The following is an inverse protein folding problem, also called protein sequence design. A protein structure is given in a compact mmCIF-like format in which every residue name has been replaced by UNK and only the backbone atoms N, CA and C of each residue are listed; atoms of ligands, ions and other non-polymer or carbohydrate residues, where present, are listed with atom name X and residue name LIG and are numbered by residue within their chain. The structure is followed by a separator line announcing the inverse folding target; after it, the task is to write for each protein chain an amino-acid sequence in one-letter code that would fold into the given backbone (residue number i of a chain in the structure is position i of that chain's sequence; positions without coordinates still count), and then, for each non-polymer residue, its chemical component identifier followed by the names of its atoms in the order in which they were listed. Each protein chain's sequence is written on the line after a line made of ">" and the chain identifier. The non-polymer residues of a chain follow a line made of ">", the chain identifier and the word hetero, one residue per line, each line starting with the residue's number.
data_IF_683889141727
#
_entry.id   IF_683889141727
#
_cell.length_a   1.000
_cell.length_b   1.000
_cell.length_c   1.000
_cell.angle_alpha   90.00
_cell.angle_beta   90.00
_cell.angle_gamma   90.00
#
_symmetry.space_group_name_H-M   'P 1'
#
loop_
_entity.id
_entity.type
_entity.pdbx_description
1 polymer ?
#
# COMPACT_ATOMS: atom_id res chain seq x y z
N UNK A 1 16.13 -8.08 8.82
CA UNK A 1 15.85 -7.99 7.46
C UNK A 1 17.22 -7.45 6.45
N UNK A 2 17.97 -8.10 5.21
CA UNK A 2 19.10 -8.01 4.54
C UNK A 2 19.20 -6.14 4.32
N UNK A 3 19.99 -5.56 4.38
CA UNK A 3 19.97 -4.28 4.30
C UNK A 3 19.60 -3.94 2.54
N UNK A 4 19.59 -4.73 1.46
CA UNK A 4 19.25 -4.70 0.54
C UNK A 4 18.58 -6.14 -0.14
N UNK A 5 17.89 -5.72 -1.24
CA UNK A 5 17.00 -7.19 -1.90
C UNK A 5 17.86 -7.72 -2.53
N UNK A 6 18.39 -9.23 -1.96
CA UNK A 6 19.37 -9.99 -2.70
C UNK A 6 19.34 -10.49 -4.02
N UNK A 7 18.46 -9.71 -4.80
CA UNK A 7 18.22 -10.53 -6.34
C UNK A 7 18.38 -9.36 -7.37
N UNK A 8 18.18 -7.99 -6.73
CA UNK A 8 18.17 -6.71 -7.18
C UNK A 8 19.12 -5.53 -6.74
N UNK A 9 19.74 -5.88 -5.74
CA UNK A 9 20.57 -4.70 -4.98
C UNK A 9 19.62 -3.74 -4.35
N UNK A 10 18.48 -3.53 -4.66
CA UNK A 10 18.03 -2.15 -4.40
C UNK A 10 16.94 -2.16 -2.69
N UNK A 11 17.88 -1.16 -2.09
CA UNK A 11 17.40 -0.64 -0.91
C UNK A 11 16.16 -0.66 -0.51
N UNK A 12 15.90 -1.30 0.84
CA UNK A 12 14.75 -1.42 1.03
C UNK A 12 13.68 -0.23 1.77
N UNK A 13 15.07 0.65 2.09
CA UNK A 13 14.47 2.23 2.49
C UNK A 13 15.90 3.10 1.70
N UNK A 14 15.17 3.95 0.49
CA UNK A 14 16.12 4.68 -0.47
C UNK A 14 16.62 5.86 0.14
N UNK A 15 16.27 6.82 1.13
CA UNK A 15 16.03 7.52 1.64
C UNK A 15 15.71 7.35 3.39
N UNK A 16 16.39 7.83 4.38
CA UNK A 16 16.19 7.23 5.74
C UNK A 16 14.61 8.32 6.08
N UNK A 17 14.09 7.45 6.45
CA UNK A 17 12.38 7.68 6.85
C UNK A 17 11.60 7.89 5.65
N UNK A 18 12.03 7.50 4.21
CA UNK A 18 11.24 7.13 2.81
C UNK A 18 9.31 7.00 2.89
N UNK A 19 9.35 5.99 3.77
CA UNK A 19 8.02 5.44 4.29
C UNK A 19 7.54 6.32 5.36
N UNK A 20 7.70 7.24 5.45
CA UNK A 20 6.64 8.96 6.10
C UNK A 20 5.93 9.21 5.10
N UNK A 21 6.04 9.07 3.51
CA UNK A 21 5.10 9.16 2.56
C UNK A 21 3.70 8.42 2.32
N UNK A 22 4.06 6.73 2.35
CA UNK A 22 3.30 6.28 2.77
C UNK A 22 2.44 6.04 3.83
N UNK A 23 2.57 6.91 5.07
CA UNK A 23 1.67 7.05 6.15
C UNK A 23 0.80 7.63 5.23
N UNK A 24 0.66 8.51 4.76
CA UNK A 24 -0.04 9.81 4.04
C UNK A 24 -1.20 9.04 2.89
N UNK A 25 -0.91 8.08 2.35
CA UNK A 25 -1.43 7.27 1.50
C UNK A 25 -1.79 6.67 2.49
N UNK A 26 -1.67 5.68 3.06
CA UNK A 26 -2.50 5.04 4.20
C UNK A 26 -3.86 5.83 4.52
N UNK A 27 -3.67 7.23 5.15
CA UNK A 27 -3.96 7.48 5.27
C UNK A 27 -5.45 7.93 4.02
N UNK A 28 -5.22 8.30 2.93
CA UNK A 28 -5.83 7.99 1.85
C UNK A 28 -6.82 6.79 1.85
N UNK A 29 -6.29 5.76 1.54
CA UNK A 29 -7.41 4.55 1.82
C UNK A 29 -8.01 4.83 3.17
N UNK A 30 -7.67 5.02 4.12
CA UNK A 30 -8.72 4.74 5.23
C UNK A 30 -9.96 5.91 5.12
N UNK A 31 -9.72 6.99 4.48
CA UNK A 31 -11.01 8.02 4.39
C UNK A 31 -11.79 7.80 3.14
N UNK A 32 -10.95 6.69 2.22
CA UNK A 32 -11.28 6.36 1.04
C UNK A 32 -12.82 5.43 1.20
N UNK A 33 -12.33 3.95 2.47
CA UNK A 33 -12.94 3.32 2.82
C UNK A 33 -14.17 3.98 3.72
N UNK A 34 -14.35 5.14 4.64
CA UNK A 34 -14.92 5.86 5.37
C UNK A 34 -16.21 6.59 4.50
N UNK A 35 -15.94 6.55 3.65
CA UNK A 35 -16.97 7.21 2.23
C UNK A 35 -17.56 6.26 1.97
N UNK A 36 -16.97 5.10 1.05
CA UNK A 36 -17.66 4.50 0.50
C UNK A 36 -18.75 3.69 1.32
N UNK A 37 -18.01 3.08 2.62
CA UNK A 37 -19.36 2.17 3.33
C UNK A 37 -20.10 3.22 3.56
N UNK A 38 -19.82 4.84 4.08
CA UNK A 38 -20.76 5.76 4.42
C UNK A 38 -21.75 6.31 3.53
N UNK A 39 -21.51 6.16 1.89
CA UNK A 39 -22.42 6.06 1.09
C UNK A 39 -22.83 4.83 0.76
N UNK A 40 -22.75 3.57 1.27
CA UNK A 40 -23.06 2.38 0.82
C UNK A 40 -23.82 1.91 1.93
N UNK A 41 -23.77 2.68 3.46
CA UNK A 41 -24.57 2.40 4.44
C UNK A 41 -26.04 3.22 4.00
N UNK A 42 -25.95 4.53 3.77
CA UNK A 42 -27.06 5.82 3.57
C UNK A 42 -27.78 5.19 2.18
N UNK A 43 -27.46 4.96 1.28
CA UNK A 43 -28.53 4.53 0.09
C UNK A 43 -28.73 2.95 0.16
N UNK A 44 -28.01 2.01 0.50
CA UNK A 44 -28.09 0.71 0.25
C UNK A 44 -28.97 0.46 1.63
N UNK A 45 -28.51 0.57 3.06
CA UNK A 45 -29.01 -0.01 3.67
C UNK A 45 -30.17 0.82 4.99
N UNK A 46 -30.91 2.08 3.87
CA UNK A 46 -31.42 2.88 4.34
C UNK A 46 -31.46 3.43 5.63
N UNK A 47 -30.21 4.10 5.95
CA UNK A 47 -29.80 4.96 6.49
C UNK A 47 -30.05 3.97 7.96
N UNK A 48 -29.21 3.58 9.00
CA UNK A 48 -29.33 2.84 9.71
C UNK A 48 -28.42 3.39 10.94
N UNK A 49 -28.58 3.26 12.19
CA UNK A 49 -27.69 3.66 13.27
C UNK A 49 -26.71 4.49 13.03
N UNK A 50 -26.28 5.23 13.83
CA UNK A 50 -24.58 6.05 13.65
C UNK A 50 -23.55 4.83 14.31
N UNK A 51 -23.90 3.84 15.23
CA UNK A 51 -23.07 2.56 15.59
C UNK A 51 -22.89 1.55 14.31
N UNK A 52 -23.87 1.55 13.69
CA UNK A 52 -23.79 0.62 12.56
C UNK A 52 -22.45 1.02 11.30
N UNK A 53 -22.36 2.25 11.26
CA UNK A 53 -21.08 3.21 10.33
C UNK A 53 -20.44 3.06 11.36
N UNK A 54 -20.01 2.86 12.54
CA UNK A 54 -18.76 3.43 12.94
C UNK A 54 -18.10 1.89 13.32
N UNK A 55 -19.10 0.99 13.37
CA UNK A 55 -18.69 -0.58 13.47
C UNK A 55 -18.41 -1.49 12.42
N UNK A 56 -18.66 -1.29 11.72
CA UNK A 56 -18.75 -1.29 10.01
C UNK A 56 -17.70 -1.32 9.14
N UNK A 57 -17.22 0.27 9.66
CA UNK A 57 -15.67 0.91 9.03
C UNK A 57 -15.13 0.92 9.58
N UNK A 58 -15.16 0.44 11.00
CA UNK A 58 -13.93 -0.30 11.58
C UNK A 58 -13.21 -1.37 11.59
N UNK A 59 -14.65 -2.26 11.46
CA UNK A 59 -14.20 -4.04 10.90
C UNK A 59 -13.28 -4.06 9.74
N UNK A 60 -13.59 -2.88 8.62
CA UNK A 60 -13.39 -3.06 7.10
C UNK A 60 -11.88 -2.21 7.27
N UNK A 61 -11.57 -1.82 7.65
CA UNK A 61 -10.36 -0.71 8.25
C UNK A 61 -9.37 -1.74 8.67
N UNK A 62 -9.89 -2.97 9.87
CA UNK A 62 -9.10 -3.32 10.71
C UNK A 62 -8.90 -4.73 9.64
N UNK A 63 -10.02 -5.04 8.82
CA UNK A 63 -9.53 -6.45 7.64
C UNK A 63 -8.59 -6.04 6.71
N UNK A 64 -9.04 -4.34 6.22
CA UNK A 64 -8.44 -4.55 5.23
C UNK A 64 -6.71 -3.58 5.45
N UNK A 65 -6.49 -3.56 6.90
CA UNK A 65 -5.25 -2.87 7.11
C UNK A 65 -3.86 -3.67 6.49
N UNK A 66 -3.39 -4.80 6.93
CA UNK A 66 -2.50 -5.45 6.16
C UNK A 66 -2.49 -5.27 4.37
N UNK A 67 -3.80 -5.12 3.52
CA UNK A 67 -3.65 -4.46 1.99
C UNK A 67 -3.54 -3.02 2.14
N UNK A 68 -3.96 -2.56 2.93
CA UNK A 68 -3.62 -0.91 2.82
C UNK A 68 -2.08 -0.65 3.05
N UNK A 69 -1.63 -0.91 3.89
CA UNK A 69 0.36 -0.62 4.46
C UNK A 69 0.60 -2.04 3.33
N UNK A 70 0.27 -2.76 2.43
CA UNK A 70 1.46 -3.41 1.39
C UNK A 70 1.26 -2.39 0.37
N UNK A 71 0.04 -1.83 0.43
CA UNK A 71 -0.27 -0.74 -1.21
C UNK A 71 0.09 0.56 -1.23
N UNK A 72 0.31 0.99 -0.12
CA UNK A 72 0.66 2.40 -0.03
C UNK A 72 2.28 2.43 0.34
N UNK A 73 3.30 1.19 0.92
CA UNK A 73 4.35 1.16 0.53
C UNK A 73 5.11 1.20 -0.88
N UNK A 74 4.19 0.12 -1.45
CA UNK A 74 4.35 0.00 -2.86
C UNK A 74 4.21 1.08 -3.93
N UNK A 75 2.57 1.75 -3.50
CA UNK A 75 2.86 3.26 -4.52
C UNK A 75 3.85 4.04 -4.36
N UNK A 76 4.08 4.15 -2.98
CA UNK A 76 5.47 5.54 -2.12
C UNK A 76 6.37 5.13 -3.15
N UNK A 77 6.92 3.49 -3.46
CA UNK A 77 8.58 3.44 -3.95
C UNK A 77 8.21 3.51 -5.73
N UNK A 78 7.03 3.27 -6.08
CA UNK A 78 6.96 3.16 -7.71
C UNK A 78 6.74 5.01 -7.77
N UNK A 79 6.11 5.52 -6.88
CA UNK A 79 5.86 7.06 -7.27
C UNK A 79 7.13 7.98 -7.01
N UNK A 80 7.57 7.46 -6.07
CA UNK A 80 9.01 8.54 -5.45
C UNK A 80 10.27 7.65 -5.19
N UNK A 81 10.16 6.35 -5.79
CA UNK A 81 10.99 5.90 -5.07
C UNK A 81 12.20 5.93 -6.10
N UNK A 82 12.47 6.07 -7.08
CA UNK A 82 12.93 5.88 -8.59
C UNK A 82 13.62 5.25 -8.86
N UNK A 83 12.75 4.01 -8.71
CA UNK A 83 13.06 2.63 -9.02
C UNK A 83 12.14 2.07 -10.18
N UNK A 84 12.60 2.19 -11.56
CA UNK A 84 11.43 1.56 -12.56
C UNK A 84 11.48 0.10 -12.44
N UNK A 85 10.51 -0.14 -12.76
CA UNK A 85 10.24 -1.59 -13.05
C UNK A 85 10.89 -1.64 -14.28
N UNK A 86 11.96 -2.85 -14.54
CA UNK A 86 12.54 -3.32 -15.96
C UNK A 86 12.21 -4.94 -16.20
N UNK A 87 11.10 -4.96 -17.07
CA UNK A 87 10.67 -6.28 -17.58
C UNK A 87 11.98 -7.25 -17.87
N UNK A 88 13.04 -6.71 -18.89
CA UNK A 88 14.57 -7.52 -19.00
C UNK A 88 15.06 -8.00 -17.52
N UNK A 89 15.35 -7.60 -16.23
CA UNK A 89 16.25 -8.07 -15.25
C UNK A 89 16.61 -8.95 -15.27
N UNK A 90 15.27 -10.39 -15.42
CA UNK A 90 15.43 -11.96 -15.21
C UNK A 90 16.90 -12.00 -16.49
N UNK A 91 16.66 -11.37 -17.73
CA UNK A 91 17.82 -11.41 -18.33
C UNK A 91 19.28 -11.14 -18.39
N UNK A 92 19.22 -9.49 -18.23
CA UNK A 92 20.33 -8.79 -17.48
C UNK A 92 21.23 -9.79 -16.36
N UNK A 93 20.79 -10.34 -15.49
CA UNK A 93 21.05 -11.06 -14.13
C UNK A 93 22.01 -12.02 -14.89
N UNK A 94 21.04 -13.15 -15.81
CA UNK A 94 21.57 -14.37 -16.07
C UNK A 94 22.90 -14.04 -17.12
N UNK A 95 23.30 -12.89 -17.72
CA UNK A 95 23.89 -12.71 -18.39
C UNK A 95 25.61 -12.29 -17.95
N UNK A 96 25.19 -11.34 -16.99
CA UNK A 96 26.23 -10.66 -16.30
C UNK A 96 26.96 -11.13 -14.76
N UNK A 97 26.03 -11.97 -14.08
CA UNK A 97 26.41 -12.82 -12.86
C UNK A 97 26.53 -14.08 -13.04
N UNK A 98 26.75 -14.60 -13.95
CA UNK A 98 27.24 -15.95 -14.60
C UNK A 98 26.65 -17.27 -13.67
N UNK A 99 25.13 -17.57 -14.43
CA UNK A 99 25.37 -19.12 -14.82
C UNK A 99 24.70 -19.61 -16.20
#
# INVERSE_FOLDING_TARGET
>A
MPAACPVCGLSYEPEPGFYFGAMYISFGFAVGIFFAVGIALYFLAGDPDTWVYVSVVAALTLVATPLVFRYSRAIMLYLFGNSGYDPNWARFHRRHMGE
#
